data_IF_523383814548
#
_entry.id   IF_523383814548
#
_cell.length_a   1.000
_cell.length_b   1.000
_cell.length_c   1.000
_cell.angle_alpha   90.00
_cell.angle_beta   90.00
_cell.angle_gamma   90.00
#
_symmetry.space_group_name_H-M   'P 1'
#
loop_
_entity.id
_entity.type
_entity.pdbx_description
1 polymer ?
#
# COMPACT_ATOMS: atom_id res chain seq x y z
N UNK A 1 -4.48 -4.86 10.92
CA UNK A 1 -5.28 -3.54 11.23
C UNK A 1 -6.27 -3.46 10.93
N UNK A 2 -6.60 -3.09 9.55
CA UNK A 2 -7.78 -3.37 9.14
C UNK A 2 -9.19 -3.58 9.48
N UNK A 3 -9.02 -4.90 10.11
CA UNK A 3 -9.74 -5.76 10.55
C UNK A 3 -10.18 -5.00 12.18
N UNK A 4 -9.50 -4.83 12.53
CA UNK A 4 -9.21 -4.17 13.99
C UNK A 4 -9.84 -2.99 14.38
N UNK A 5 -9.88 -2.02 13.12
CA UNK A 5 -9.87 -0.94 13.27
C UNK A 5 -11.48 -0.59 12.79
N UNK A 6 -12.20 -1.71 12.04
CA UNK A 6 -13.57 -1.87 11.18
C UNK A 6 -14.07 -2.85 12.11
N UNK A 7 -13.58 -3.98 12.49
CA UNK A 7 -14.86 -4.93 13.33
C UNK A 7 -14.61 -5.57 14.42
N UNK A 8 -13.32 -4.57 15.16
CA UNK A 8 -12.97 -4.87 16.65
C UNK A 8 -11.91 -5.88 16.90
N UNK A 9 -11.47 -6.63 15.93
CA UNK A 9 -10.88 -7.90 15.87
C UNK A 9 -9.49 -8.23 15.11
N UNK A 10 -8.47 -8.79 15.38
CA UNK A 10 -7.39 -9.06 14.59
C UNK A 10 -7.82 -10.14 13.94
N UNK A 11 -8.41 -10.07 12.59
CA UNK A 11 -8.54 -11.09 11.51
C UNK A 11 -7.55 -11.19 10.54
N UNK A 12 -6.58 -12.05 10.32
CA UNK A 12 -5.76 -12.14 9.28
C UNK A 12 -6.81 -12.96 7.93
N UNK A 13 -7.21 -12.69 6.92
CA UNK A 13 -7.90 -13.35 6.06
C UNK A 13 -6.47 -13.35 4.86
N UNK A 14 -6.44 -14.41 5.00
CA UNK A 14 -6.17 -15.11 3.46
C UNK A 14 -5.13 -13.99 2.64
N UNK A 15 -3.78 -14.66 2.54
CA UNK A 15 -2.81 -13.82 1.53
C UNK A 15 -1.45 -13.18 2.39
N UNK A 16 -0.20 -13.87 2.58
CA UNK A 16 0.52 -13.15 2.57
C UNK A 16 0.97 -11.91 1.88
N UNK A 17 1.14 -10.70 2.38
CA UNK A 17 1.10 -9.26 1.99
C UNK A 17 2.78 -9.53 1.56
N UNK A 18 3.19 -8.97 0.63
CA UNK A 18 4.42 -8.86 -0.11
C UNK A 18 5.28 -7.05 0.49
N UNK A 19 4.27 -6.71 1.32
CA UNK A 19 4.55 -5.83 2.29
C UNK A 19 5.55 -5.82 3.36
N UNK A 20 6.35 -5.00 3.32
CA UNK A 20 7.25 -5.42 5.01
C UNK A 20 7.07 -4.25 6.07
N UNK A 21 6.84 -4.33 7.18
CA UNK A 21 6.67 -3.55 8.11
C UNK A 21 5.41 -3.01 8.19
N UNK A 22 4.40 -3.53 7.66
CA UNK A 22 2.95 -2.73 7.52
C UNK A 22 2.34 -4.61 7.81
N UNK A 23 1.02 -4.07 7.99
CA UNK A 23 -0.20 -5.01 8.63
C UNK A 23 0.37 -6.03 9.75
N UNK A 24 0.40 -5.52 10.73
CA UNK A 24 1.18 -5.74 11.86
C UNK A 24 -0.28 -6.34 12.19
N UNK A 25 0.29 -8.29 13.27
CA UNK A 25 -0.68 -8.79 14.06
C UNK A 25 -0.68 -8.55 14.89
N UNK A 26 -0.56 -7.81 15.46
CA UNK A 26 -0.67 -7.30 17.30
C UNK A 26 -0.86 -5.70 17.48
N UNK A 27 -2.21 -5.23 18.13
CA UNK A 27 -2.19 -3.93 18.33
C UNK A 27 -0.98 -3.54 19.40
N UNK A 28 -0.32 -2.62 19.17
CA UNK A 28 1.03 -2.16 19.57
C UNK A 28 0.34 -1.12 20.62
N UNK A 29 1.14 -0.85 21.59
CA UNK A 29 1.25 0.76 23.13
C UNK A 29 0.87 1.54 22.10
N UNK A 30 1.45 2.29 21.13
CA UNK A 30 1.41 3.37 20.35
C UNK A 30 -0.11 3.26 19.52
N UNK A 31 -0.80 2.33 19.28
CA UNK A 31 -1.53 2.50 18.42
C UNK A 31 -3.18 2.25 19.45
N UNK A 32 -2.73 2.44 21.01
CA UNK A 32 -3.82 1.95 21.92
C UNK A 32 -3.96 3.80 21.95
N UNK A 33 -5.68 4.25 21.77
CA UNK A 33 -6.17 5.49 21.73
C UNK A 33 -5.48 6.51 20.57
N UNK A 34 -5.33 5.74 19.35
CA UNK A 34 -5.09 6.64 18.07
C UNK A 34 -6.72 6.70 17.84
N UNK A 35 -6.95 7.75 17.31
CA UNK A 35 -8.15 8.48 16.93
C UNK A 35 -8.36 7.91 14.99
N UNK A 36 -8.35 7.25 14.47
CA UNK A 36 -9.07 6.84 13.44
C UNK A 36 -10.10 7.06 12.96
N UNK A 37 -10.29 8.12 11.58
CA UNK A 37 -11.42 8.29 11.39
C UNK A 37 -11.99 7.53 9.88
N UNK A 38 -11.07 6.67 9.10
CA UNK A 38 -11.16 5.42 8.22
C UNK A 38 -9.72 4.67 8.53
N UNK A 39 -9.81 3.73 7.67
CA UNK A 39 -8.86 2.50 7.35
C UNK A 39 -9.13 1.94 5.50
N UNK A 40 -8.18 2.07 5.09
CA UNK A 40 -8.20 1.22 3.66
C UNK A 40 -7.18 -0.12 3.48
N UNK A 41 -7.90 -1.31 3.01
CA UNK A 41 -7.33 -1.91 2.93
C UNK A 41 -7.32 -2.12 0.96
N UNK A 42 -5.58 -2.27 0.70
CA UNK A 42 -5.14 -2.25 -0.49
C UNK A 42 -4.56 -3.46 -0.52
N UNK A 43 -4.36 -3.61 -1.72
CA UNK A 43 -3.65 -4.83 -2.41
C UNK A 43 -2.47 -4.39 -2.83
N UNK A 44 -1.55 -5.79 -2.64
CA UNK A 44 -0.47 -5.69 -2.80
C UNK A 44 -0.37 -5.10 -5.03
N UNK A 45 -0.88 -5.48 -5.59
CA UNK A 45 -1.27 -5.56 -6.89
C UNK A 45 -1.18 -4.00 -7.21
N UNK A 46 -2.63 -3.29 -6.08
CA UNK A 46 -2.72 -1.90 -6.29
C UNK A 46 -1.43 -1.21 -6.12
N UNK A 47 -0.71 -1.54 -4.78
CA UNK A 47 0.70 -1.35 -4.40
C UNK A 47 1.63 -1.05 -5.16
N UNK A 48 2.18 -1.94 -5.52
CA UNK A 48 2.49 -2.27 -7.45
C UNK A 48 2.53 -1.49 -8.46
N UNK A 49 1.58 -1.25 -8.72
CA UNK A 49 1.19 -0.19 -9.85
C UNK A 49 1.34 1.16 -9.49
N UNK A 50 1.00 1.47 -7.92
CA UNK A 50 1.62 2.97 -7.81
C UNK A 50 3.08 3.22 -7.88
N UNK A 51 4.15 2.18 -7.39
CA UNK A 51 5.16 1.91 -6.88
C UNK A 51 5.71 2.30 -8.14
N UNK A 52 5.59 1.51 -9.45
CA UNK A 52 5.93 1.36 -10.64
C UNK A 52 6.06 2.77 -11.66
N UNK A 53 4.46 3.35 -11.23
CA UNK A 53 4.20 4.66 -12.05
C UNK A 53 4.58 5.70 -11.01
N UNK A 54 5.04 5.73 -9.76
CA UNK A 54 5.79 6.62 -8.90
C UNK A 54 7.40 6.88 -9.60
N UNK A 55 7.65 5.50 -9.82
CA UNK A 55 9.14 5.56 -10.44
C UNK A 55 9.30 6.23 -11.57
N UNK A 56 8.72 5.51 -12.51
CA UNK A 56 8.00 5.87 -13.94
C UNK A 56 7.76 7.44 -14.48
N UNK A 57 6.68 7.68 -13.85
CA UNK A 57 6.10 9.45 -14.07
C UNK A 57 7.57 10.88 -12.75
N UNK A 58 7.17 10.05 -11.88
CA UNK A 58 8.08 11.39 -10.91
C UNK A 58 9.70 10.76 -10.40
N UNK A 59 10.17 9.82 -11.08
CA UNK A 59 11.41 9.10 -10.28
C UNK A 59 11.45 8.97 -9.05
N UNK A 60 10.77 8.58 -8.24
CA UNK A 60 10.23 8.17 -6.86
C UNK A 60 10.62 6.80 -6.86
N UNK A 61 12.11 6.30 -6.36
CA UNK A 61 12.39 4.95 -6.30
C UNK A 61 12.00 4.39 -4.69
N UNK A 62 10.90 3.70 -4.57
CA UNK A 62 9.91 3.58 -2.95
C UNK A 62 9.66 1.73 -3.18
N UNK A 63 9.29 1.94 -1.34
CA UNK A 63 9.07 -0.16 -1.11
C UNK A 63 7.43 0.46 -1.34
N UNK A 64 7.10 -0.86 -1.58
CA UNK A 64 5.65 -1.31 -1.32
C UNK A 64 4.68 -0.48 -0.12
N UNK A 65 5.56 -0.49 0.98
CA UNK A 65 4.60 0.08 1.90
C UNK A 65 3.86 1.34 1.82
N UNK A 66 5.05 2.31 1.17
CA UNK A 66 4.80 3.31 0.31
C UNK A 66 3.69 3.73 -1.22
N UNK A 67 3.76 2.76 -1.89
CA UNK A 67 2.74 2.47 -2.65
C UNK A 67 1.46 1.87 -1.89
N UNK A 68 1.64 1.44 -0.83
CA UNK A 68 0.02 1.18 -0.18
C UNK A 68 -0.10 2.36 0.34
N UNK A 69 0.32 3.62 1.19
CA UNK A 69 0.23 5.01 1.25
C UNK A 69 -0.68 5.61 0.34
N UNK A 70 0.29 5.65 -0.71
CA UNK A 70 0.02 6.64 -1.83
C UNK A 70 -1.29 6.00 -2.76
N UNK A 71 -1.48 4.54 -2.51
CA UNK A 71 -2.74 4.03 -3.05
C UNK A 71 -4.22 4.16 -2.03
N UNK A 72 -3.96 4.70 -0.80
CA UNK A 72 -4.85 5.03 0.03
C UNK A 72 -4.84 6.22 0.05
N UNK A 73 -3.84 7.34 -0.02
CA UNK A 73 -4.20 8.72 -0.38
C UNK A 73 -5.56 9.33 -1.79
N UNK A 74 -4.47 7.99 -2.91
CA UNK A 74 -5.94 7.94 -4.41
C UNK A 74 -7.34 7.80 -4.17
N UNK A 75 -7.55 7.11 -3.54
CA UNK A 75 -8.35 6.43 -3.08
C UNK A 75 -9.58 7.21 -2.28
N UNK A 76 -8.61 7.87 -1.27
CA UNK A 76 -9.73 8.88 -0.57
C UNK A 76 -9.53 10.43 -1.25
N UNK A 77 -8.72 10.54 -1.98
CA UNK A 77 -9.04 11.79 -2.91
C UNK A 77 -10.07 11.45 -3.93
N UNK A 78 -10.28 10.23 -4.44
CA UNK A 78 -11.46 10.18 -5.45
C UNK A 78 -12.84 10.17 -4.59
N UNK A 79 -13.27 9.53 -3.23
CA UNK A 79 -14.20 9.62 -2.57
C UNK A 79 -14.35 11.04 -2.21
N UNK A 80 -13.07 11.88 -1.75
CA UNK A 80 -13.35 13.26 -1.26
C UNK A 80 -14.07 14.35 -2.38
N UNK A 81 -13.31 14.24 -3.28
CA UNK A 81 -13.50 14.74 -4.62
C UNK A 81 -12.11 16.05 -4.67
N UNK A 82 -12.59 16.91 -5.71
CA UNK A 82 -11.68 18.18 -5.67
C UNK A 82 -11.03 18.80 -4.64
N UNK A 83 -10.21 20.13 -4.38
CA UNK A 83 -9.94 20.65 -3.48
C UNK A 83 -9.50 19.95 -2.08
N UNK A 84 -8.97 19.03 -1.92
CA UNK A 84 -8.92 18.40 -0.73
C UNK A 84 -7.12 18.94 -0.64
N UNK A 85 -6.33 18.69 0.30
CA UNK A 85 -4.80 18.62 0.57
C UNK A 85 -4.58 17.06 1.64
N UNK A 86 -4.15 16.45 1.22
CA UNK A 86 -4.04 14.94 1.09
C UNK A 86 -2.59 14.81 1.25
N UNK A 87 -1.74 14.45 2.49
CA UNK A 87 -0.61 14.26 3.00
C UNK A 87 -0.31 12.99 3.49
N UNK A 88 0.90 12.22 2.90
CA UNK A 88 0.88 10.85 3.11
C UNK A 88 2.33 10.72 3.04
N UNK A 89 3.09 9.06 3.37
CA UNK A 89 4.14 8.68 3.81
C UNK A 89 5.42 8.13 2.91
N UNK A 90 6.24 8.07 2.65
CA UNK A 90 6.66 7.30 1.22
C UNK A 90 8.35 6.79 2.53
N UNK A 91 7.53 5.93 2.85
CA UNK A 91 8.31 5.08 3.79
C UNK A 91 10.00 4.62 3.70
N UNK A 92 10.32 3.57 2.81
CA UNK A 92 11.64 2.89 2.49
C UNK A 92 11.78 3.72 1.10
N UNK A 93 13.21 3.14 0.61
CA UNK A 93 13.54 3.00 -0.70
C UNK A 93 13.61 1.72 -1.25
N UNK A 94 13.23 1.67 -2.74
CA UNK A 94 13.24 0.66 -3.59
C UNK A 94 14.30 -0.27 -4.01
N UNK A 95 15.46 0.73 -3.01
CA UNK A 95 16.57 -0.39 -3.10
C UNK A 95 16.62 -1.66 -2.57
N UNK A 96 16.09 -1.87 -1.86
CA UNK A 96 15.53 -2.99 -0.32
C UNK A 96 14.84 -4.01 -1.31
N UNK A 97 14.36 -3.55 -2.72
CA UNK A 97 13.13 -4.21 -3.10
C UNK A 97 13.31 -4.67 -4.34
N UNK A 98 15.05 -4.66 -4.84
CA UNK A 98 15.36 -4.62 -6.23
C UNK A 98 15.08 -6.24 -7.06
N UNK A 99 15.16 -7.05 -5.65
CA UNK A 99 14.74 -8.70 -6.09
C UNK A 99 13.77 -8.79 -5.79
N UNK A 100 12.57 -8.11 -5.92
CA UNK A 100 11.33 -8.22 -5.97
C UNK A 100 10.58 -7.89 -6.98
N UNK A 101 10.53 -6.34 -6.56
CA UNK A 101 9.52 -5.46 -6.92
C UNK A 101 9.74 -4.95 -8.19
N UNK A 102 11.00 -5.29 -8.57
CA UNK A 102 11.78 -4.47 -9.25
C UNK A 102 12.45 -5.61 -10.26
N UNK A 103 12.00 -6.65 -10.22
CA UNK A 103 12.20 -8.34 -10.48
C UNK A 103 11.31 -8.81 -11.60
N UNK A 104 11.52 -8.52 -12.73
CA UNK A 104 10.38 -9.23 -13.68
C UNK A 104 10.05 -11.26 -13.46
N UNK A 105 10.81 -11.78 -13.24
CA UNK A 105 10.76 -13.25 -13.01
C UNK A 105 10.34 -13.44 -11.61
N UNK A 106 10.90 -12.51 -10.44
CA UNK A 106 9.85 -12.78 -9.40
C UNK A 106 8.36 -12.19 -9.44
N UNK A 107 8.28 -11.09 -10.16
CA UNK A 107 6.72 -11.04 -10.30
C UNK A 107 5.46 -11.48 -10.81
N UNK A 108 6.38 -12.27 -11.93
CA UNK A 108 5.87 -13.04 -12.62
C UNK A 108 5.36 -14.43 -11.51
N UNK A 109 6.19 -14.64 -11.20
CA UNK A 109 5.97 -15.94 -10.26
C UNK A 109 5.29 -16.09 -9.42
N UNK A 110 4.83 -14.54 -8.46
CA UNK A 110 3.86 -14.20 -7.80
C UNK A 110 2.67 -13.58 -8.31
N UNK A 111 2.10 -13.61 -9.72
CA UNK A 111 1.21 -13.43 -10.29
C UNK A 111 1.17 -12.02 -10.21
N UNK A 112 1.69 -10.82 -10.49
CA UNK A 112 1.93 -9.48 -10.14
C UNK A 112 2.20 -9.18 -11.67
N UNK A 113 1.49 -8.08 -11.93
CA UNK A 113 1.71 -7.11 -13.58
C UNK A 113 1.88 -5.81 -12.78
N UNK A 114 3.48 -5.57 -13.34
CA UNK A 114 3.75 -4.15 -13.10
C UNK A 114 3.05 -3.25 -14.04
N UNK A 115 2.35 -3.04 -15.22
CA UNK A 115 1.97 -2.31 -16.37
C UNK A 115 0.66 -2.39 -16.40
N UNK A 116 -0.20 -3.07 -14.83
CA UNK A 116 -1.20 -2.95 -14.61
C UNK A 116 -1.86 -1.23 -14.82
N UNK A 117 -3.04 -0.79 -15.50
CA UNK A 117 -3.45 0.62 -15.27
C UNK A 117 -4.01 0.54 -13.96
N UNK A 118 -3.88 1.85 -13.11
CA UNK A 118 -4.29 2.07 -11.52
C UNK A 118 -5.60 2.33 -11.67
N UNK A 119 -6.69 2.52 -12.65
CA UNK A 119 -8.19 2.37 -12.37
C UNK A 119 -8.61 1.07 -12.48
N UNK A 120 -7.77 0.14 -13.05
CA UNK A 120 -7.77 -1.19 -12.63
C UNK A 120 -8.25 -2.02 -11.80
N UNK A 121 -7.25 -1.39 -10.58
CA UNK A 121 -6.95 -1.69 -9.38
C UNK A 121 -6.89 -1.42 -8.04
N UNK A 122 -7.42 0.17 -8.48
CA UNK A 122 -8.14 1.24 -7.34
C UNK A 122 -9.66 1.52 -7.65
#
# INVERSE_FOLDING_TARGET
>A
MWSWFKQGNLETKDGESYAEGIGQMRVTKNLEGIRMDDAYRISDQAALTIVQQLLKDEGLFVGLSSGINVAGAVRLARERGPGQVITTLLCDSGVRYMSKLFNSEWLKAHQLDPDLPLDSVL
#
